data_IF_044034931220
#
_entry.id   IF_044034931220
#
_cell.length_a   1.000
_cell.length_b   1.000
_cell.length_c   1.000
_cell.angle_alpha   90.00
_cell.angle_beta   90.00
_cell.angle_gamma   90.00
#
_symmetry.space_group_name_H-M   'P 1'
#
loop_
_entity.id
_entity.type
_entity.pdbx_description
1 polymer ?
#
# COMPACT_ATOMS: atom_id res chain seq x y z
N UNK A 1 -12.72 -28.99 4.37
CA UNK A 1 -11.86 -27.67 3.97
C UNK A 1 -11.99 -26.88 5.28
N UNK A 2 -10.92 -27.13 5.71
CA UNK A 2 -10.80 -25.98 6.89
C UNK A 2 -9.55 -24.49 6.63
N UNK A 3 -10.86 -23.85 6.60
CA UNK A 3 -10.20 -22.63 6.54
C UNK A 3 -9.84 -21.78 7.59
N UNK A 4 -8.52 -21.25 7.46
CA UNK A 4 -7.99 -20.79 8.63
C UNK A 4 -8.45 -19.23 8.62
N UNK A 5 -9.92 -19.47 9.82
CA UNK A 5 -9.86 -18.23 10.18
C UNK A 5 -8.31 -17.46 10.75
N UNK A 6 -8.09 -15.94 10.13
CA UNK A 6 -7.28 -15.56 10.72
C UNK A 6 -7.06 -15.27 12.13
N UNK A 7 -6.69 -15.44 13.18
CA UNK A 7 -7.18 -15.17 14.50
C UNK A 7 -6.90 -14.17 14.76
N UNK A 8 -8.08 -12.79 15.26
CA UNK A 8 -7.95 -11.43 15.95
C UNK A 8 -6.63 -11.37 17.16
N UNK A 9 -5.89 -10.37 16.47
CA UNK A 9 -4.39 -9.57 16.92
C UNK A 9 -5.03 -9.29 18.27
N UNK A 10 -4.94 -9.31 19.50
CA UNK A 10 -5.01 -8.57 20.82
C UNK A 10 -4.27 -7.08 20.75
N UNK A 11 -4.35 -6.04 20.26
CA UNK A 11 -3.94 -4.48 21.13
C UNK A 11 -4.12 -4.15 22.09
N UNK A 12 -3.44 -4.28 23.28
CA UNK A 12 -3.47 -2.97 24.21
C UNK A 12 -3.23 -1.33 23.74
N UNK A 13 -4.47 -0.91 24.22
CA UNK A 13 -4.16 0.59 24.31
C UNK A 13 -4.19 1.29 25.59
N UNK A 14 -2.97 1.67 25.74
CA UNK A 14 -2.90 2.89 27.39
C UNK A 14 -3.32 4.34 26.56
N UNK A 15 -4.57 4.69 27.16
CA UNK A 15 -4.61 6.04 26.89
C UNK A 15 -5.47 6.98 27.73
N UNK A 16 -4.94 8.24 27.80
CA UNK A 16 -5.57 9.29 29.19
C UNK A 16 -6.90 9.08 29.45
N UNK A 17 -7.93 8.79 30.14
CA UNK A 17 -9.38 9.09 30.64
C UNK A 17 -10.26 9.80 29.76
N UNK A 18 -9.31 11.13 29.67
CA UNK A 18 -10.15 12.15 29.03
C UNK A 18 -10.21 11.99 27.37
N UNK A 19 -8.97 11.04 27.11
CA UNK A 19 -8.85 10.66 25.63
C UNK A 19 -10.20 9.50 24.92
N UNK A 20 -9.87 8.37 25.97
CA UNK A 20 -10.92 7.73 25.72
C UNK A 20 -12.44 7.95 25.72
N UNK A 21 -12.58 8.76 26.42
CA UNK A 21 -13.75 9.47 26.93
C UNK A 21 -14.22 10.23 25.68
N UNK A 22 -13.37 10.95 25.30
CA UNK A 22 -13.69 11.62 23.84
C UNK A 22 -13.87 10.42 22.47
N UNK A 23 -13.28 9.55 22.65
CA UNK A 23 -13.47 8.70 21.77
C UNK A 23 -14.80 7.70 21.33
N UNK A 24 -14.95 7.31 23.10
CA UNK A 24 -16.20 6.68 23.49
C UNK A 24 -17.85 7.53 22.84
N UNK A 25 -17.51 9.27 22.84
CA UNK A 25 -18.56 10.01 22.42
C UNK A 25 -18.41 9.81 20.86
N UNK A 26 -17.30 10.01 20.63
CA UNK A 26 -17.40 10.25 18.60
C UNK A 26 -18.07 9.14 18.14
N UNK A 27 -17.62 7.76 18.77
CA UNK A 27 -18.30 6.29 18.13
C UNK A 27 -19.49 6.19 18.35
N UNK A 28 -19.76 6.22 19.37
CA UNK A 28 -21.20 6.94 19.77
C UNK A 28 -22.31 7.93 18.64
N UNK A 29 -21.79 8.82 18.22
CA UNK A 29 -22.02 9.69 16.72
C UNK A 29 -21.99 9.04 15.62
N UNK A 30 -20.98 8.34 15.74
CA UNK A 30 -20.84 7.50 14.48
C UNK A 30 -21.67 5.76 14.52
N UNK A 31 -22.45 6.02 15.41
CA UNK A 31 -23.35 4.62 16.00
C UNK A 31 -22.56 3.32 15.57
N UNK A 32 -21.03 3.52 15.96
CA UNK A 32 -20.02 2.38 16.19
C UNK A 32 -19.91 1.98 17.29
N UNK A 33 -19.51 0.52 17.84
CA UNK A 33 -18.75 0.40 18.78
C UNK A 33 -17.33 0.65 18.84
N UNK A 34 -16.92 1.00 19.86
CA UNK A 34 -15.23 1.96 20.44
C UNK A 34 -14.50 0.97 19.15
N UNK A 35 -13.93 0.13 19.15
CA UNK A 35 -13.26 -0.90 18.92
C UNK A 35 -13.38 -0.39 17.15
N UNK A 36 -14.85 -1.17 16.75
CA UNK A 36 -14.91 -0.77 14.95
C UNK A 36 -14.38 0.62 14.75
N UNK A 37 -14.99 1.88 15.51
CA UNK A 37 -14.71 3.02 15.47
C UNK A 37 -12.88 3.26 14.94
N UNK A 38 -12.26 2.85 16.38
CA UNK A 38 -10.75 3.46 15.86
C UNK A 38 -10.08 2.33 15.06
N UNK A 39 -10.74 0.97 14.79
CA UNK A 39 -10.28 0.20 13.54
C UNK A 39 -10.60 1.34 12.02
N UNK A 40 -11.68 1.66 11.85
CA UNK A 40 -11.91 2.56 10.96
C UNK A 40 -11.29 3.66 10.97
N UNK A 41 -11.05 4.41 12.02
CA UNK A 41 -10.40 5.52 11.96
C UNK A 41 -9.02 5.33 11.84
N UNK A 42 -8.00 4.31 12.32
CA UNK A 42 -7.06 4.19 11.99
C UNK A 42 -6.82 4.31 10.55
N UNK A 43 -7.88 2.80 10.09
CA UNK A 43 -7.64 2.80 8.47
C UNK A 43 -8.01 3.85 7.55
N UNK A 44 -8.64 4.61 8.30
CA UNK A 44 -8.57 5.99 7.00
C UNK A 44 -7.82 7.10 7.06
N UNK A 45 -6.98 6.88 8.61
CA UNK A 45 -5.92 7.74 8.76
C UNK A 45 -4.70 7.10 7.73
N UNK A 46 -4.15 5.83 7.39
CA UNK A 46 -3.58 5.11 6.92
C UNK A 46 -3.90 5.60 5.71
N UNK A 47 -5.54 5.38 5.17
CA UNK A 47 -5.33 5.47 3.44
C UNK A 47 -5.05 6.77 3.42
N UNK A 48 -5.50 8.10 4.31
CA UNK A 48 -4.95 9.31 3.80
C UNK A 48 -4.02 9.89 3.85
N UNK A 49 -3.16 9.37 4.40
CA UNK A 49 -1.50 9.88 4.53
C UNK A 49 -1.04 8.84 3.13
N UNK A 50 -1.56 7.57 2.35
CA UNK A 50 -1.15 7.32 1.43
C UNK A 50 -1.41 8.25 0.15
N UNK A 51 -2.47 8.77 0.37
CA UNK A 51 -3.10 9.62 -0.66
C UNK A 51 -1.98 11.24 -0.77
N UNK A 52 -1.53 11.09 0.10
CA UNK A 52 -0.27 12.49 0.20
C UNK A 52 0.99 12.17 -0.75
N UNK A 53 1.24 10.76 -1.24
CA UNK A 53 2.31 10.79 -1.98
C UNK A 53 2.64 11.89 -2.91
N UNK A 54 3.65 12.17 -2.78
CA UNK A 54 4.28 13.35 -3.96
C UNK A 54 5.54 12.29 -3.98
N UNK A 55 5.69 12.94 -5.57
CA UNK A 55 7.17 12.09 -6.59
C UNK A 55 8.06 13.42 -6.54
N UNK A 56 9.10 13.52 -6.02
CA UNK A 56 9.98 14.58 -6.60
C UNK A 56 10.18 14.80 -7.92
N UNK A 57 10.10 15.76 -8.37
CA UNK A 57 10.65 15.91 -10.06
C UNK A 57 11.39 15.59 -10.50
N UNK A 58 12.37 15.34 -9.76
CA UNK A 58 13.94 14.92 -9.77
C UNK A 58 14.34 13.56 -10.45
N UNK A 59 13.28 12.82 -9.84
CA UNK A 59 13.10 11.35 -9.49
C UNK A 59 12.14 10.83 -10.96
N UNK A 60 12.14 10.08 -11.69
CA UNK A 60 12.21 9.50 -12.85
C UNK A 60 11.67 8.05 -12.12
N UNK A 61 10.73 7.06 -13.22
CA UNK A 61 10.11 6.14 -12.63
C UNK A 61 11.39 5.04 -12.80
N UNK A 62 12.26 5.18 -13.90
CA UNK A 62 13.65 3.84 -14.17
C UNK A 62 14.50 4.21 -13.22
N UNK A 63 14.35 4.71 -12.74
CA UNK A 63 15.35 5.23 -10.62
C UNK A 63 14.84 4.08 -10.04
N UNK A 64 13.56 3.55 -10.15
CA UNK A 64 13.53 2.57 -9.07
C UNK A 64 14.06 1.11 -9.66
N UNK A 65 14.55 1.05 -11.09
CA UNK A 65 15.03 0.14 -11.16
C UNK A 65 13.91 -1.16 -11.04
N UNK A 66 13.01 -1.18 -11.35
CA UNK A 66 11.91 -2.88 -11.29
C UNK A 66 12.25 -3.35 -12.32
N UNK A 67 12.43 -4.39 -11.73
CA UNK A 67 13.47 -5.79 -12.10
C UNK A 67 11.82 -6.90 -11.66
N UNK A 68 12.08 -7.85 -12.31
CA UNK A 68 11.42 -9.13 -12.24
C UNK A 68 12.24 -10.61 -11.62
N UNK A 69 12.41 -11.01 -10.85
CA UNK A 69 13.25 -11.95 -10.16
C UNK A 69 13.38 -13.26 -10.79
N UNK A 70 14.02 -14.48 -10.58
CA UNK A 70 13.98 -15.99 -11.62
C UNK A 70 12.77 -16.28 -11.20
N UNK A 71 12.41 -16.14 -9.73
CA UNK A 71 11.56 -17.04 -8.53
C UNK A 71 10.15 -16.29 -9.35
N UNK A 72 9.91 -15.35 -10.01
CA UNK A 72 8.39 -14.33 -10.12
C UNK A 72 8.75 -13.31 -9.26
N UNK A 73 9.33 -13.14 -8.35
CA UNK A 73 9.44 -12.21 -7.47
C UNK A 73 9.60 -10.59 -7.77
N UNK A 74 9.22 -9.66 -7.39
CA UNK A 74 9.61 -8.16 -8.09
C UNK A 74 10.32 -7.54 -7.27
N UNK A 75 11.49 -7.05 -7.85
CA UNK A 75 12.93 -6.72 -6.97
C UNK A 75 12.73 -4.71 -7.65
N UNK A 76 13.48 -4.18 -6.06
CA UNK A 76 13.38 -2.27 -6.64
C UNK A 76 14.06 -1.81 -5.83
N UNK A 77 14.29 -0.74 -6.05
CA UNK A 77 15.65 -0.07 -5.58
C UNK A 77 14.79 0.94 -3.93
N UNK A 78 14.62 0.17 -2.83
CA UNK A 78 14.07 1.08 -1.82
C UNK A 78 14.94 2.33 -1.50
N UNK A 79 15.86 2.46 -1.50
CA UNK A 79 16.69 3.99 -1.65
C UNK A 79 15.64 5.02 -2.28
N UNK A 80 15.02 4.86 -3.66
CA UNK A 80 13.97 5.57 -4.13
C UNK A 80 12.29 5.90 -3.66
N UNK A 81 12.08 4.44 -3.01
CA UNK A 81 10.88 4.40 -2.05
C UNK A 81 11.18 5.46 -0.94
N UNK A 82 12.63 5.32 -0.04
CA UNK A 82 12.84 6.11 0.77
C UNK A 82 12.78 7.74 0.34
N UNK A 83 13.04 7.81 -0.56
CA UNK A 83 13.28 9.71 -0.96
C UNK A 83 11.48 10.07 -1.43
N UNK A 84 11.14 9.03 -2.19
CA UNK A 84 9.64 9.51 -1.94
C UNK A 84 8.94 9.59 -0.61
N UNK A 85 9.26 8.75 0.20
CA UNK A 85 8.25 8.55 1.52
C UNK A 85 8.75 10.12 2.73
N UNK A 86 10.27 10.76 2.30
CA UNK A 86 11.41 11.38 2.88
C UNK A 86 10.38 12.77 1.86
N UNK A 87 9.78 12.96 1.12
CA UNK A 87 9.20 14.29 -0.32
C UNK A 87 7.93 14.38 0.41
N UNK A 88 7.19 13.10 0.86
CA UNK A 88 5.98 12.77 1.25
C UNK A 88 5.57 13.53 3.17
N UNK A 89 6.54 13.25 3.53
CA UNK A 89 6.53 13.39 4.99
C UNK A 89 6.00 12.06 5.29
N UNK A 90 6.04 10.51 4.34
CA UNK A 90 5.42 9.58 4.86
C UNK A 90 6.42 8.77 5.91
N UNK A 91 6.67 8.16 6.85
CA UNK A 91 7.81 7.00 7.29
C UNK A 91 7.51 5.67 6.32
N UNK A 92 8.58 5.05 5.55
CA UNK A 92 9.07 4.16 5.01
C UNK A 92 8.46 2.64 5.16
N UNK A 93 8.12 2.55 6.80
CA UNK A 93 7.35 1.64 7.35
C UNK A 93 5.97 1.21 6.88
N UNK A 94 5.77 2.46 6.65
CA UNK A 94 4.15 2.10 5.56
C UNK A 94 4.05 1.14 4.51
N UNK A 95 5.09 1.31 3.80
CA UNK A 95 5.41 0.41 2.73
C UNK A 95 5.77 -1.13 2.94
N UNK A 96 7.15 -1.06 3.81
CA UNK A 96 7.88 -1.82 4.39
C UNK A 96 6.92 -2.95 5.65
N UNK A 97 6.18 -2.24 6.50
CA UNK A 97 5.79 -3.48 7.84
C UNK A 97 4.17 -3.57 7.32
N UNK A 98 3.79 -2.90 6.78
CA UNK A 98 1.80 -3.65 5.96
C UNK A 98 1.99 -4.48 5.00
N UNK A 99 0.62 -4.65 5.25
CA UNK A 99 0.15 -5.48 4.02
C UNK A 99 1.09 -5.48 2.27
N UNK A 100 1.40 -6.49 2.09
CA UNK A 100 2.68 -6.70 0.77
C UNK A 100 1.59 -5.39 -0.50
N UNK A 101 0.24 -5.42 -0.38
CA UNK A 101 -0.15 -4.55 -1.40
C UNK A 101 0.15 -2.90 -1.41
N UNK A 102 1.08 -2.06 0.02
CA UNK A 102 0.97 -0.86 -0.08
C UNK A 102 1.95 -0.44 -1.20
N UNK A 103 3.36 -0.76 -1.39
CA UNK A 103 4.34 -0.93 -1.73
C UNK A 103 4.06 -0.65 -3.41
N UNK A 104 3.22 -2.07 -4.02
CA UNK A 104 3.03 -2.36 -5.37
C UNK A 104 1.65 -1.11 -5.61
N UNK A 105 0.69 -0.85 -4.68
CA UNK A 105 0.13 -0.03 -5.07
C UNK A 105 0.89 1.51 -5.24
N UNK A 106 1.56 1.39 -4.85
CA UNK A 106 2.21 2.98 -4.98
C UNK A 106 3.33 2.91 -6.26
N UNK A 107 3.94 1.68 -6.57
CA UNK A 107 4.73 1.47 -7.87
C UNK A 107 3.68 1.69 -8.84
N UNK A 108 2.63 1.14 -9.09
CA UNK A 108 1.35 1.23 -10.04
C UNK A 108 0.95 1.84 -10.20
N UNK A 109 0.76 2.94 -9.52
CA UNK A 109 -0.20 4.47 -9.28
C UNK A 109 1.00 5.43 -9.95
N UNK A 110 2.48 5.02 -9.64
CA UNK A 110 3.64 6.41 -9.90
C UNK A 110 3.39 6.17 -11.68
N UNK A 111 3.88 4.71 -11.81
CA UNK A 111 3.91 4.11 -13.24
C UNK A 111 2.55 4.93 -14.25
N UNK A 112 1.54 4.15 -13.25
CA UNK A 112 0.05 4.81 -14.42
C UNK A 112 -0.03 6.66 -14.62
N UNK A 113 0.78 7.31 -13.67
CA UNK A 113 1.08 9.02 -13.59
C UNK A 113 2.10 9.02 -14.74
N UNK A 114 2.94 8.27 -14.05
CA UNK A 114 4.20 8.36 -15.67
C UNK A 114 3.78 8.35 -17.26
N UNK A 115 3.13 7.54 -16.82
CA UNK A 115 2.32 7.27 -18.70
C UNK A 115 1.43 8.12 -19.00
N UNK A 116 0.81 8.58 -18.41
CA UNK A 116 -0.29 9.48 -18.43
C UNK A 116 0.90 10.83 -18.73
N UNK A 117 1.74 11.33 -18.65
CA UNK A 117 2.46 12.06 -19.10
C UNK A 117 3.26 12.15 -19.99
N UNK A 118 3.58 10.89 -20.72
CA UNK A 118 4.38 10.61 -21.91
C UNK A 118 5.33 10.06 -21.59
N UNK A 119 5.62 9.26 -20.10
CA UNK A 119 7.02 8.63 -19.93
C UNK A 119 6.95 7.28 -20.52
N UNK A 120 7.87 6.23 -20.29
CA UNK A 120 8.50 5.25 -21.26
C UNK A 120 7.45 3.96 -20.57
N UNK A 121 7.44 3.35 -21.40
CA UNK A 121 6.95 1.85 -20.82
C UNK A 121 8.19 1.61 -20.30
N UNK A 122 7.84 0.70 -19.33
CA UNK A 122 8.25 -0.47 -18.18
C UNK A 122 7.31 -1.98 -18.37
N UNK A 123 8.27 -3.00 -18.69
CA UNK A 123 7.30 -3.98 -19.32
C UNK A 123 7.49 -5.06 -17.80
N UNK A 124 7.80 -4.85 -16.32
CA UNK A 124 7.47 -5.37 -15.27
C UNK A 124 6.54 -4.38 -14.63
N UNK A 125 6.54 -3.48 -15.27
CA UNK A 125 5.19 -2.44 -14.26
C UNK A 125 3.73 -2.49 -15.15
N UNK A 126 4.21 -3.13 -16.41
CA UNK A 126 2.86 -3.40 -17.46
C UNK A 126 2.36 -4.49 -16.85
N UNK A 127 3.25 -5.77 -16.88
CA UNK A 127 2.64 -7.34 -16.13
C UNK A 127 1.93 -7.32 -14.71
N UNK A 128 2.44 -6.18 -13.84
CA UNK A 128 1.93 -5.88 -12.62
C UNK A 128 0.63 -5.39 -12.81
N UNK A 129 0.53 -4.58 -13.50
CA UNK A 129 -0.74 -4.18 -13.75
C UNK A 129 -1.95 -5.18 -14.27
N UNK A 130 -1.28 -6.15 -15.53
CA UNK A 130 -2.23 -6.54 -15.85
C UNK A 130 -2.20 -7.65 -15.00
N UNK A 131 -1.75 -8.61 -14.29
CA UNK A 131 -1.79 -9.20 -13.26
C UNK A 131 -2.87 -8.90 -11.99
N UNK A 132 -2.63 -7.60 -11.21
CA UNK A 132 -4.19 -7.26 -10.60
C UNK A 132 -5.37 -6.93 -10.84
N UNK A 133 -4.96 -6.71 -12.34
CA UNK A 133 -6.55 -6.51 -12.84
C UNK A 133 -7.27 -7.66 -13.31
N UNK A 134 -6.03 -8.80 -13.63
CA UNK A 134 -6.34 -10.54 -13.80
C UNK A 134 -6.88 -11.00 -12.27
N UNK A 135 -6.54 -10.81 -11.07
CA UNK A 135 -6.47 -11.42 -9.85
C UNK A 135 -8.03 -10.64 -9.37
N UNK A 136 -8.48 -9.22 -9.79
CA UNK A 136 -9.77 -8.59 -9.44
C UNK A 136 -10.82 -9.37 -10.63
N UNK A 137 -10.52 -9.72 -11.70
CA UNK A 137 -11.74 -10.71 -12.46
C UNK A 137 -11.67 -11.80 -12.05
N UNK A 138 -10.71 -12.68 -11.23
CA UNK A 138 -10.55 -14.37 -11.04
C UNK A 138 -10.78 -14.25 -9.58
N UNK A 139 -10.46 -13.16 -8.61
CA UNK A 139 -11.03 -13.50 -7.47
C UNK A 139 -9.79 -14.40 -6.78
N UNK A 140 -8.99 -14.53 -7.11
CA UNK A 140 -7.51 -14.98 -7.06
C UNK A 140 -6.75 -14.50 -7.15
N UNK A 141 -5.12 -14.89 -6.75
CA UNK A 141 -3.69 -14.20 -6.86
C UNK A 141 -3.73 -15.14 -7.83
N UNK A 142 -2.74 -14.28 -9.02
CA UNK A 142 -2.02 -14.61 -10.36
C UNK A 142 -0.30 -14.24 -10.44
N UNK A 143 0.65 -14.62 -10.21
CA UNK A 143 1.85 -14.35 -10.37
C UNK A 143 2.41 -15.08 -11.76
N UNK A 144 3.16 -14.31 -12.48
CA UNK A 144 3.93 -14.87 -13.64
C UNK A 144 5.40 -15.39 -13.76
N UNK A 145 5.45 -16.19 -14.51
CA UNK A 145 7.02 -16.51 -14.27
C UNK A 145 7.72 -15.83 -14.97
N UNK A 146 8.87 -15.69 -14.74
CA UNK A 146 10.30 -15.06 -16.02
C UNK A 146 9.91 -14.44 -17.34
N UNK A 147 10.05 -14.04 -17.71
CA UNK A 147 10.72 -13.41 -19.27
C UNK A 147 9.37 -13.77 -20.91
N UNK A 148 8.03 -13.26 -20.15
CA UNK A 148 6.97 -12.87 -21.24
C UNK A 148 7.14 -11.06 -21.31
N UNK A 149 7.86 -10.60 -21.59
CA UNK A 149 7.61 -9.57 -22.83
C UNK A 149 7.81 -9.54 -24.02
#
# INVERSE_FOLDING_TARGET
MNWKIKSDSLIHLRVPAATKGRWIRASRAAEMRLTDWIVNAVETYMHQQMNKVVIPDDLKFSDLHLARESDGDVSFDWGVIERICKASGLSVDIFRDAPEDNVSGLIVGWYQAHCQQGGERDPVADDLIAEIAAEEKAGQIISHQPGRA
#
